data_IF_986566336827
#
_entry.id   IF_986566336827
#
_cell.length_a   1.000
_cell.length_b   1.000
_cell.length_c   1.000
_cell.angle_alpha   90.00
_cell.angle_beta   90.00
_cell.angle_gamma   90.00
#
_symmetry.space_group_name_H-M   'P 1'
#
loop_
_entity.id
_entity.type
_entity.pdbx_description
1 polymer ?
#
# COMPACT_ATOMS: atom_id res chain seq x y z
N UNK A 1 -36.93 -3.65 -4.44
CA UNK A 1 -35.69 -4.55 -5.37
C UNK A 1 -34.84 -3.19 -5.52
N UNK A 2 -34.08 -2.39 -5.24
CA UNK A 2 -33.43 -1.83 -5.97
C UNK A 2 -32.69 -2.06 -7.28
N UNK A 3 -32.71 -1.82 -7.83
CA UNK A 3 -31.85 -2.06 -9.19
C UNK A 3 -30.97 -1.89 -9.31
N UNK A 4 -29.83 -2.52 -9.19
CA UNK A 4 -28.31 -2.02 -9.44
C UNK A 4 -27.68 -1.91 -10.74
N UNK A 5 -27.57 -0.40 -10.50
CA UNK A 5 -26.99 0.81 -11.68
C UNK A 5 -25.46 0.30 -11.46
N UNK A 6 -24.97 -0.50 -12.64
CA UNK A 6 -23.80 -0.40 -12.80
C UNK A 6 -23.12 1.21 -13.09
N UNK A 7 -22.39 1.44 -12.92
CA UNK A 7 -20.90 2.84 -13.74
C UNK A 7 -20.74 1.66 -14.94
N UNK A 8 -19.74 2.37 -16.07
CA UNK A 8 -18.76 1.72 -16.75
C UNK A 8 -17.32 1.25 -16.28
N UNK A 9 -17.54 0.93 -15.42
CA UNK A 9 -16.48 0.18 -14.28
C UNK A 9 -16.62 -0.84 -13.45
N UNK A 10 -18.15 -1.21 -13.53
CA UNK A 10 -19.06 -2.46 -13.06
C UNK A 10 -19.36 -2.08 -11.54
N UNK A 11 -18.64 -0.92 -10.99
CA UNK A 11 -19.36 -0.96 -9.93
C UNK A 11 -20.43 -0.71 -10.00
N UNK A 12 -21.46 -1.50 -8.48
CA UNK A 12 -22.63 -0.52 -8.03
C UNK A 12 -22.85 0.58 -7.72
N UNK A 13 -22.91 1.94 -8.38
CA UNK A 13 -23.44 3.38 -7.60
C UNK A 13 -24.50 2.83 -7.12
N UNK A 14 -25.05 3.35 -6.13
CA UNK A 14 -25.55 3.86 -5.18
C UNK A 14 -27.23 3.80 -6.02
N UNK A 15 -28.08 3.19 -5.88
CA UNK A 15 -29.21 3.64 -6.65
C UNK A 15 -29.98 4.98 -6.97
N UNK A 16 -30.06 5.36 -8.21
CA UNK A 16 -30.69 6.18 -8.54
C UNK A 16 -32.27 5.51 -9.45
N UNK A 17 -32.16 4.49 -8.88
CA UNK A 17 -33.07 3.31 -9.54
C UNK A 17 -34.55 3.65 -8.39
N UNK A 18 -35.60 3.43 -9.31
CA UNK A 18 -36.87 3.54 -8.81
C UNK A 18 -36.80 2.45 -7.85
N UNK A 19 -37.41 2.38 -6.31
CA UNK A 19 -38.06 1.47 -5.92
C UNK A 19 -39.32 0.50 -6.37
N UNK A 20 -38.58 -0.93 -6.82
CA UNK A 20 -39.52 -1.62 -6.98
C UNK A 20 -40.29 -2.00 -5.88
N UNK A 21 -41.94 -1.50 -5.55
CA UNK A 21 -42.28 -2.44 -4.58
C UNK A 21 -42.96 -4.00 -4.78
N UNK A 22 -42.47 -4.82 -4.24
CA UNK A 22 -43.07 -6.25 -4.12
C UNK A 22 -43.89 -6.59 -3.53
N UNK A 23 -45.34 -7.19 -3.75
CA UNK A 23 -45.94 -7.92 -3.03
C UNK A 23 -45.84 -9.08 -2.89
N UNK A 24 -45.19 -9.87 -2.30
CA UNK A 24 -44.87 -11.36 -2.57
C UNK A 24 -44.71 -12.13 -0.99
N UNK A 25 -44.31 -13.47 -1.15
CA UNK A 25 -44.08 -13.95 -0.38
C UNK A 25 -42.59 -14.81 -0.95
N UNK A 26 -42.56 -14.42 -2.06
CA UNK A 26 -41.38 -14.85 -2.64
C UNK A 26 -41.15 -14.11 -3.66
N UNK A 27 -39.64 -14.09 -3.72
CA UNK A 27 -39.19 -13.41 -5.06
C UNK A 27 -37.92 -13.86 -5.98
N UNK A 28 -38.24 -13.80 -7.42
CA UNK A 28 -37.36 -14.78 -8.57
C UNK A 28 -36.48 -13.84 -9.21
N UNK A 29 -35.35 -14.21 -8.65
CA UNK A 29 -34.07 -13.45 -9.67
C UNK A 29 -34.07 -14.32 -10.90
N UNK A 30 -33.56 -13.45 -11.94
CA UNK A 30 -33.24 -14.28 -12.97
C UNK A 30 -32.24 -13.28 -13.98
N UNK A 31 -31.39 -14.43 -14.38
CA UNK A 31 -30.19 -13.60 -14.90
C UNK A 31 -29.98 -14.14 -16.22
N UNK A 32 -29.59 -13.33 -17.26
CA UNK A 32 -29.56 -13.52 -18.56
C UNK A 32 -28.13 -13.35 -19.25
N UNK A 33 -27.67 -14.27 -18.91
CA UNK A 33 -26.22 -14.63 -19.60
C UNK A 33 -25.49 -15.56 -18.73
N UNK A 34 -24.33 -16.08 -19.43
CA UNK A 34 -23.38 -16.63 -18.51
C UNK A 34 -22.34 -15.55 -17.75
N UNK A 35 -21.77 -15.78 -16.58
CA UNK A 35 -20.78 -15.17 -15.94
C UNK A 35 -21.47 -14.03 -15.29
N UNK A 36 -22.42 -13.81 -14.46
CA UNK A 36 -23.40 -13.21 -13.93
C UNK A 36 -22.93 -13.77 -12.28
N UNK A 37 -22.72 -12.99 -11.57
CA UNK A 37 -22.11 -13.41 -10.57
C UNK A 37 -22.72 -12.37 -9.28
N UNK A 38 -23.88 -13.16 -8.26
CA UNK A 38 -24.13 -12.36 -7.23
C UNK A 38 -23.16 -12.79 -5.81
N UNK A 39 -23.28 -11.67 -5.06
CA UNK A 39 -22.72 -11.64 -3.83
C UNK A 39 -23.68 -11.83 -2.36
N UNK A 40 -24.50 -10.55 -2.24
CA UNK A 40 -25.02 -10.81 -1.12
C UNK A 40 -26.56 -10.28 -1.65
N UNK A 41 -27.59 -10.13 -1.52
CA UNK A 41 -29.12 -10.09 -1.18
C UNK A 41 -30.00 -9.87 -0.05
N UNK A 42 -30.48 -8.77 -0.01
CA UNK A 42 -30.94 -8.39 0.92
C UNK A 42 -32.48 -7.48 0.74
N UNK A 43 -33.26 -7.79 1.28
CA UNK A 43 -34.62 -7.37 1.26
C UNK A 43 -34.83 -6.23 2.29
N UNK A 44 -35.39 -4.79 1.83
CA UNK A 44 -35.60 -4.08 2.62
C UNK A 44 -37.23 -3.31 2.89
N UNK A 45 -38.00 -2.90 3.73
CA UNK A 45 -39.07 -2.22 3.49
C UNK A 45 -38.72 -0.87 3.46
N UNK A 46 -39.99 -0.48 2.89
CA UNK A 46 -40.17 1.18 2.64
C UNK A 46 -39.31 2.29 3.21
N UNK A 47 -39.24 1.67 4.51
CA UNK A 47 -38.42 2.96 5.41
C UNK A 47 -37.21 1.97 5.51
N UNK A 48 -36.77 1.24 5.02
CA UNK A 48 -35.18 0.89 4.61
C UNK A 48 -34.78 -0.36 5.86
N UNK A 49 -35.35 -0.73 7.03
CA UNK A 49 -35.63 -1.83 7.62
C UNK A 49 -35.20 -3.19 6.62
N UNK A 50 -34.41 -4.11 7.29
CA UNK A 50 -34.44 -5.42 6.56
C UNK A 50 -35.18 -6.61 7.15
N UNK A 51 -35.99 -6.74 6.00
CA UNK A 51 -37.07 -7.98 6.11
C UNK A 51 -35.98 -9.28 5.99
N UNK A 52 -36.35 -10.46 7.05
CA UNK A 52 -35.18 -11.30 6.70
C UNK A 52 -35.44 -12.08 6.18
N UNK A 53 -34.94 -12.68 4.99
CA UNK A 53 -35.06 -13.40 3.92
C UNK A 53 -34.57 -15.10 4.72
N UNK A 54 -35.34 -16.16 4.36
CA UNK A 54 -35.16 -16.99 5.23
C UNK A 54 -34.77 -18.16 4.57
N UNK A 55 -34.53 -18.48 3.29
CA UNK A 55 -34.05 -19.54 2.73
C UNK A 55 -33.93 -19.14 1.38
N UNK A 56 -32.53 -18.93 0.46
CA UNK A 56 -32.75 -18.64 -1.11
C UNK A 56 -32.75 -20.12 -1.59
N UNK A 57 -33.11 -20.49 -2.64
CA UNK A 57 -33.07 -21.59 -3.63
C UNK A 57 -32.50 -21.35 -4.87
N UNK A 58 -31.48 -22.40 -5.59
CA UNK A 58 -31.41 -21.93 -6.70
C UNK A 58 -31.48 -22.65 -7.73
N UNK A 59 -32.06 -22.26 -8.99
CA UNK A 59 -32.38 -23.42 -10.09
C UNK A 59 -31.43 -23.16 -11.15
N UNK A 60 -30.44 -24.28 -11.78
CA UNK A 60 -29.07 -24.79 -12.35
C UNK A 60 -27.77 -24.78 -12.26
N UNK A 61 -26.98 -24.89 -12.72
CA UNK A 61 -25.75 -24.99 -12.22
C UNK A 61 -25.08 -23.97 -11.55
N UNK A 62 -24.86 -24.30 -10.47
CA UNK A 62 -23.88 -22.99 -9.57
C UNK A 62 -22.54 -23.63 -9.64
N UNK A 63 -22.00 -22.50 -10.53
CA UNK A 63 -20.50 -23.02 -10.59
C UNK A 63 -20.05 -22.26 -9.30
N UNK A 64 -18.79 -22.79 -8.45
CA UNK A 64 -17.70 -21.90 -7.19
C UNK A 64 -17.58 -22.89 -5.68
N UNK A 65 -17.07 -22.59 -5.02
CA UNK A 65 -16.74 -22.65 -3.74
C UNK A 65 -18.17 -23.10 -2.81
N UNK A 66 -19.23 -21.51 -3.05
CA UNK A 66 -20.05 -21.52 -2.81
C UNK A 66 -21.23 -21.90 -3.28
N UNK A 67 -21.64 -23.35 -3.22
CA UNK A 67 -22.70 -24.10 -3.56
C UNK A 67 -23.96 -23.85 -2.83
N UNK A 68 -23.42 -23.22 -1.94
CA UNK A 68 -24.86 -22.95 -0.70
C UNK A 68 -25.40 -21.54 -1.44
N UNK A 69 -26.54 -21.52 -1.92
CA UNK A 69 -27.54 -20.79 -2.11
C UNK A 69 -27.38 -19.68 -1.12
N UNK A 70 -27.57 -20.35 0.34
CA UNK A 70 -28.01 -19.52 1.16
C UNK A 70 -26.53 -18.34 2.08
N UNK A 71 -25.75 -18.69 1.42
CA UNK A 71 -24.33 -17.75 1.64
C UNK A 71 -25.00 -16.44 1.14
N UNK A 72 -25.91 -15.96 0.01
CA UNK A 72 -26.37 -14.54 -0.09
C UNK A 72 -26.68 -14.05 0.89
N UNK A 73 -27.50 -14.60 1.63
CA UNK A 73 -28.28 -14.00 2.94
C UNK A 73 -27.54 -14.07 4.53
N UNK A 74 -26.37 -14.73 4.34
CA UNK A 74 -25.67 -14.91 5.83
C UNK A 74 -25.18 -13.94 6.43
N UNK A 75 -25.17 -12.81 6.05
CA UNK A 75 -24.91 -11.35 6.62
C UNK A 75 -25.59 -10.33 6.60
N UNK A 76 -27.18 -10.77 6.53
CA UNK A 76 -28.38 -9.93 6.35
C UNK A 76 -28.40 -8.90 7.51
N UNK A 77 -27.78 -9.74 9.06
CA UNK A 77 -28.12 -8.72 10.13
C UNK A 77 -26.97 -7.20 9.92
N UNK A 78 -25.72 -7.29 8.89
CA UNK A 78 -24.63 -6.42 9.08
C UNK A 78 -25.35 -5.76 7.60
N UNK A 79 -26.65 -5.68 6.71
CA UNK A 79 -27.09 -4.50 6.11
C UNK A 79 -27.63 -3.28 6.81
N UNK A 80 -26.42 -2.41 6.83
CA UNK A 80 -27.51 -1.03 7.05
C UNK A 80 -28.29 -0.23 6.27
N UNK A 81 -29.23 -0.03 7.53
CA UNK A 81 -30.81 1.07 6.95
C UNK A 81 -30.20 2.06 6.08
N UNK A 82 -28.94 2.67 6.30
CA UNK A 82 -28.59 3.92 5.32
C UNK A 82 -26.93 3.85 5.76
N UNK A 83 -26.56 3.29 3.97
CA UNK A 83 -25.23 3.27 3.88
C UNK A 83 -24.67 4.58 4.16
N UNK A 84 -23.80 4.44 4.86
CA UNK A 84 -22.92 5.84 5.11
C UNK A 84 -21.21 5.06 5.02
N UNK A 85 -20.38 5.95 5.52
CA UNK A 85 -19.33 5.64 5.14
C UNK A 85 -18.56 4.89 6.83
N UNK A 86 -19.70 5.00 8.02
CA UNK A 86 -19.18 4.79 8.86
C UNK A 86 -20.10 3.18 9.27
N UNK A 87 -20.65 2.63 8.40
CA UNK A 87 -21.54 1.24 8.13
C UNK A 87 -21.27 0.83 7.08
N UNK A 88 -20.45 1.09 5.75
CA UNK A 88 -20.48 0.45 4.63
C UNK A 88 -19.19 1.16 4.28
N UNK A 89 -18.85 0.21 2.91
CA UNK A 89 -17.44 0.56 2.16
C UNK A 89 -17.73 1.90 1.25
N UNK A 90 -16.36 2.35 0.72
CA UNK A 90 -17.07 4.00 -0.08
C UNK A 90 -15.40 3.81 -0.35
N UNK A 91 -15.56 4.92 -1.98
CA UNK A 91 -14.53 4.37 -2.63
C UNK A 91 -13.66 3.26 -2.83
N UNK A 92 -12.37 3.11 -2.95
CA UNK A 92 -11.57 1.59 -3.41
C UNK A 92 -11.62 0.85 -2.64
N UNK A 93 -12.28 0.79 -1.12
CA UNK A 93 -12.46 -0.07 0.28
C UNK A 93 -13.54 -1.41 -0.44
N UNK A 94 -14.42 -1.22 -1.53
CA UNK A 94 -15.15 -2.27 -1.96
C UNK A 94 -14.36 -2.91 -2.99
N UNK A 95 -13.41 -2.93 -3.07
CA UNK A 95 -12.03 -3.34 -3.98
C UNK A 95 -10.63 -4.34 -3.38
N UNK A 96 -10.95 -3.12 -2.55
CA UNK A 96 -9.77 -4.07 -1.26
C UNK A 96 -10.28 -4.69 -0.16
N UNK A 97 -11.38 -4.46 1.00
CA UNK A 97 -12.42 -5.07 1.50
C UNK A 97 -12.35 -6.21 1.45
N UNK A 98 -13.11 -6.08 0.07
CA UNK A 98 -13.74 -7.46 -0.34
C UNK A 98 -12.76 -8.31 -0.73
N UNK A 99 -11.56 -7.80 -1.37
CA UNK A 99 -10.46 -8.91 -1.68
C UNK A 99 -9.94 -9.25 -0.65
N UNK A 100 -9.32 -8.20 0.86
CA UNK A 100 -9.33 -9.25 2.27
C UNK A 100 -10.30 -10.06 2.92
N UNK A 101 -11.58 -9.63 2.33
CA UNK A 101 -12.45 -11.04 2.69
C UNK A 101 -12.50 -12.68 1.60
N UNK A 102 -12.05 -12.32 0.58
CA UNK A 102 -11.84 -13.57 -0.12
C UNK A 102 -10.82 -13.96 0.07
N UNK A 103 -9.67 -13.16 0.02
CA UNK A 103 -8.58 -14.02 0.64
C UNK A 103 -8.75 -14.72 2.13
N UNK A 104 -9.47 -14.19 3.11
CA UNK A 104 -9.87 -14.77 4.52
C UNK A 104 -10.59 -16.14 3.96
N UNK A 105 -11.11 -16.12 3.39
CA UNK A 105 -12.32 -17.08 3.36
C UNK A 105 -11.69 -18.18 1.94
N UNK A 106 -11.04 -18.24 1.28
CA UNK A 106 -9.84 -19.23 -0.30
C UNK A 106 -10.93 -18.92 -1.37
N UNK A 107 -11.55 -17.44 -1.31
CA UNK A 107 -12.66 -17.39 -2.42
C UNK A 107 -11.38 -16.88 -3.72
N UNK A 108 -12.56 -16.87 -4.90
CA UNK A 108 -12.10 -16.19 -6.25
C UNK A 108 -11.14 -14.55 -5.85
N UNK A 109 -10.64 -14.21 -6.00
CA UNK A 109 -10.05 -12.97 -6.02
C UNK A 109 -10.82 -12.04 -7.02
N UNK A 110 -11.26 -11.08 -6.52
CA UNK A 110 -11.91 -10.09 -7.71
C UNK A 110 -11.27 -9.21 -8.10
N UNK A 111 -10.08 -8.45 -7.13
CA UNK A 111 -9.06 -7.13 -7.45
C UNK A 111 -7.80 -7.98 -7.73
N UNK A 112 -7.82 -8.05 -9.12
CA UNK A 112 -6.23 -8.79 -9.02
C UNK A 112 -5.32 -7.45 -10.09
N UNK A 113 -5.20 -6.32 -9.75
CA UNK A 113 -4.92 -5.36 -10.71
C UNK A 113 -3.55 -4.92 -9.83
N UNK A 114 -3.40 -5.51 -8.80
CA UNK A 114 -2.10 -4.61 -7.65
C UNK A 114 -1.63 -6.29 -6.72
N UNK A 115 -0.68 -6.46 -6.67
CA UNK A 115 -0.16 -7.50 -5.39
C UNK A 115 -0.63 -7.50 -4.23
N UNK A 116 -0.64 -8.86 -3.84
CA UNK A 116 -1.76 -9.01 -2.84
C UNK A 116 -1.30 -8.23 -1.45
N UNK A 117 -0.22 -8.18 -0.84
CA UNK A 117 0.43 -8.36 0.16
C UNK A 117 -0.49 -7.35 1.25
N UNK A 118 -1.21 -5.67 0.80
CA UNK A 118 -1.91 -4.83 1.58
C UNK A 118 -3.01 -5.71 1.91
N UNK A 119 -4.13 -5.97 0.92
CA UNK A 119 -5.06 -7.05 1.01
C UNK A 119 -4.96 -7.98 2.05
N UNK A 120 -3.89 -8.76 2.29
CA UNK A 120 -3.48 -10.01 2.98
C UNK A 120 -3.36 -9.17 4.44
N UNK A 121 -3.31 -8.30 4.71
CA UNK A 121 -2.91 -7.68 6.20
C UNK A 121 -4.57 -7.46 6.55
N UNK A 122 -5.43 -6.72 5.57
CA UNK A 122 -6.99 -6.46 5.63
C UNK A 122 -6.99 -7.61 5.93
N UNK A 123 -7.41 -8.99 5.13
CA UNK A 123 -7.50 -10.40 5.43
C UNK A 123 -7.26 -10.85 6.53
N UNK A 124 -6.28 -10.50 7.53
CA UNK A 124 -6.25 -11.20 8.85
C UNK A 124 -7.15 -10.59 10.05
N UNK A 125 -7.15 -8.98 9.29
CA UNK A 125 -8.08 -8.49 10.06
C UNK A 125 -9.36 -8.72 10.31
N UNK A 126 -9.83 -9.10 9.24
CA UNK A 126 -11.46 -9.33 9.17
C UNK A 126 -11.55 -10.79 9.28
N UNK A 127 -10.99 -11.83 9.51
CA UNK A 127 -10.73 -13.24 9.77
C UNK A 127 -10.55 -13.04 11.19
N UNK A 128 -10.21 -12.02 11.91
CA UNK A 128 -10.29 -11.79 13.62
C UNK A 128 -11.05 -10.87 14.49
N UNK A 129 -11.90 -10.07 13.38
CA UNK A 129 -13.15 -9.06 14.03
C UNK A 129 -14.16 -8.93 13.18
N UNK A 130 -14.60 -10.05 12.26
CA UNK A 130 -15.28 -10.10 11.18
C UNK A 130 -15.73 -8.72 9.86
N UNK A 131 -16.17 -9.10 9.33
CA UNK A 131 -16.31 -8.44 8.35
C UNK A 131 -16.73 -7.28 8.26
N UNK A 132 -16.29 -6.17 9.23
CA UNK A 132 -16.93 -4.96 9.55
C UNK A 132 -15.75 -3.44 9.04
N UNK A 133 -16.70 -2.75 9.00
CA UNK A 133 -16.12 -1.17 8.71
C UNK A 133 -14.48 -0.78 9.48
N UNK A 134 -14.49 -1.44 11.00
CA UNK A 134 -13.47 -1.25 11.66
C UNK A 134 -12.15 -2.37 11.39
N UNK A 135 -12.52 -3.09 10.96
CA UNK A 135 -11.81 -4.44 10.93
C UNK A 135 -10.98 -4.34 9.66
N UNK A 136 -11.90 -4.08 8.27
CA UNK A 136 -11.03 -3.54 7.24
C UNK A 136 -10.08 -2.29 7.10
N UNK A 137 -10.61 -1.37 7.92
CA UNK A 137 -9.66 -0.35 8.46
C UNK A 137 -8.68 -0.34 8.88
N UNK A 138 -8.65 -1.21 10.07
CA UNK A 138 -7.63 -1.29 11.14
C UNK A 138 -6.54 -1.64 10.80
N UNK A 139 -5.97 -2.68 9.56
CA UNK A 139 -4.29 -3.00 9.18
C UNK A 139 -3.65 -1.31 8.37
N UNK A 140 -4.68 -0.22 7.96
CA UNK A 140 -4.18 0.32 7.13
C UNK A 140 -3.92 1.80 8.20
N UNK A 141 -5.43 1.80 8.85
CA UNK A 141 -5.19 2.64 10.35
C UNK A 141 -4.11 2.21 11.11
N UNK A 142 -3.36 1.32 11.93
CA UNK A 142 -2.14 0.77 12.01
C UNK A 142 -1.17 1.34 11.75
N UNK A 143 -0.74 0.79 9.92
CA UNK A 143 0.31 1.50 9.24
C UNK A 143 0.34 2.83 9.30
N UNK A 144 -0.75 4.15 9.58
CA UNK A 144 -0.41 4.88 9.59
C UNK A 144 0.34 5.41 11.19
N UNK A 145 -0.15 4.82 11.81
CA UNK A 145 0.53 5.11 13.49
C UNK A 145 1.47 4.74 13.13
N UNK A 146 1.64 3.39 12.49
CA UNK A 146 3.42 3.22 12.75
C UNK A 146 4.72 4.00 11.66
N UNK A 147 4.14 4.61 10.89
CA UNK A 147 4.44 5.88 10.33
C UNK A 147 5.10 7.26 11.14
N UNK A 148 4.35 7.34 12.17
CA UNK A 148 4.58 8.46 13.18
C UNK A 148 6.04 7.87 13.37
N UNK A 149 6.34 7.15 14.14
CA UNK A 149 7.84 6.82 14.65
C UNK A 149 9.10 6.21 13.71
N UNK A 150 8.36 5.87 12.34
CA UNK A 150 9.26 5.36 11.70
C UNK A 150 9.86 6.72 11.07
N UNK A 151 9.05 8.11 10.63
CA UNK A 151 9.63 9.27 10.43
C UNK A 151 10.48 9.70 11.44
N UNK A 152 10.19 9.65 12.89
CA UNK A 152 11.07 10.11 14.22
C UNK A 152 12.05 9.62 13.84
N UNK A 153 12.49 8.29 13.56
CA UNK A 153 13.36 7.20 13.54
C UNK A 153 14.29 7.94 12.61
N UNK A 154 13.71 7.84 11.18
CA UNK A 154 14.19 8.30 10.18
C UNK A 154 14.93 9.70 10.27
N UNK A 155 14.38 11.05 10.72
CA UNK A 155 14.76 12.10 10.82
C UNK A 155 15.86 11.94 12.11
N UNK A 156 16.07 11.34 13.49
CA UNK A 156 17.19 11.20 13.75
C UNK A 156 17.79 10.55 13.30
N UNK A 157 18.44 9.50 12.52
CA UNK A 157 19.22 8.92 11.76
C UNK A 157 19.36 10.07 10.98
N UNK A 158 19.32 10.79 10.41
CA UNK A 158 19.57 12.07 9.39
C UNK A 158 19.95 13.76 9.91
N UNK A 159 19.35 14.13 11.11
CA UNK A 159 19.76 15.16 11.50
C UNK A 159 20.17 14.83 12.86
N UNK A 160 20.16 13.64 14.07
CA UNK A 160 20.76 13.30 15.33
C UNK A 160 20.14 14.33 16.26
N UNK A 161 18.94 15.33 15.79
CA UNK A 161 18.73 15.51 16.98
C UNK A 161 17.37 15.78 17.45
N UNK A 162 16.99 15.77 17.99
CA UNK A 162 15.36 15.06 18.70
C UNK A 162 14.18 15.84 18.57
N UNK A 163 14.48 17.10 18.92
CA UNK A 163 13.83 18.34 18.59
C UNK A 163 12.99 18.74 17.08
N UNK A 164 13.65 18.04 16.42
CA UNK A 164 14.12 17.99 14.88
C UNK A 164 13.23 16.75 14.02
N UNK A 165 13.61 15.49 14.83
CA UNK A 165 13.04 14.33 14.88
C UNK A 165 11.24 14.51 15.49
N UNK A 166 11.26 15.02 16.50
CA UNK A 166 10.00 15.31 17.40
C UNK A 166 9.14 16.63 16.29
N UNK A 167 9.67 17.06 15.26
CA UNK A 167 8.90 18.31 14.27
C UNK A 167 8.83 17.75 13.54
N UNK A 168 9.36 16.49 12.53
CA UNK A 168 9.07 15.96 11.55
C UNK A 168 7.80 15.14 11.71
N UNK A 169 7.79 14.15 12.79
CA UNK A 169 6.60 13.35 13.50
C UNK A 169 5.61 14.25 13.72
N UNK A 170 5.39 15.60 14.38
CA UNK A 170 4.33 16.34 14.30
C UNK A 170 3.80 16.73 13.18
N UNK A 171 4.26 17.38 11.86
CA UNK A 171 3.95 17.55 10.60
C UNK A 171 3.88 16.49 9.77
N UNK A 172 4.01 15.29 10.12
CA UNK A 172 3.21 14.65 9.86
C UNK A 172 1.91 13.71 10.08
N UNK A 173 2.08 14.04 11.56
CA UNK A 173 0.66 13.92 12.33
C UNK A 173 -0.08 14.97 11.89
N UNK A 174 -0.04 16.24 11.85
CA UNK A 174 -0.74 17.15 11.18
C UNK A 174 -1.21 17.18 10.02
N UNK A 175 -0.28 16.16 9.13
CA UNK A 175 -0.61 16.27 8.02
C UNK A 175 -2.10 15.62 7.28
N UNK A 176 -3.77 16.22 6.81
CA UNK A 176 -4.51 16.31 6.47
C UNK A 176 -4.70 14.84 5.61
N UNK A 177 -4.13 14.70 4.47
CA UNK A 177 -3.66 13.65 3.32
C UNK A 177 -3.39 12.02 4.68
N UNK A 178 -2.25 12.36 5.30
CA UNK A 178 -1.47 11.29 6.11
C UNK A 178 -2.88 10.63 6.68
N UNK A 179 -3.39 11.60 7.47
CA UNK A 179 -5.15 11.04 8.17
C UNK A 179 -6.40 10.79 7.46
N UNK A 180 -6.55 11.24 6.50
CA UNK A 180 -7.37 10.58 5.60
C UNK A 180 -6.87 9.25 4.70
N UNK A 181 -6.05 9.58 4.17
CA UNK A 181 -5.36 7.82 3.25
C UNK A 181 -4.92 6.81 4.05
N UNK A 182 -4.77 6.85 5.60
CA UNK A 182 -4.48 5.86 6.66
C UNK A 182 -5.90 5.35 7.32
N UNK A 183 -6.87 5.87 7.04
CA UNK A 183 -8.37 5.80 7.64
C UNK A 183 -9.50 4.93 6.82
N UNK A 184 -8.93 5.25 5.32
CA UNK A 184 -9.82 4.22 4.10
C UNK A 184 -8.51 3.28 4.31
N UNK A 185 -9.86 1.84 3.63
CA UNK A 185 -9.13 0.44 3.72
C UNK A 185 -8.47 0.80 2.10
N UNK A 186 -7.35 1.07 1.91
CA UNK A 186 -6.86 1.16 0.45
C UNK A 186 -5.14 0.51 0.58
N UNK A 187 -5.07 -0.01 -0.17
CA UNK A 187 -3.57 -0.29 -0.16
C UNK A 187 -2.25 0.46 -0.04
N UNK A 188 -2.55 1.94 -0.06
CA UNK A 188 -1.60 2.97 -0.51
C UNK A 188 -0.32 3.06 0.86
N UNK A 189 -1.08 2.74 2.23
CA UNK A 189 -0.65 3.39 3.17
C UNK A 189 0.72 2.50 3.80
N UNK A 190 0.50 0.95 3.14
CA UNK A 190 1.70 0.05 3.36
C UNK A 190 2.88 0.07 2.31
N UNK A 191 2.90 0.40 1.20
CA UNK A 191 3.96 0.65 0.69
C UNK A 191 5.05 1.77 0.84
N UNK A 192 4.26 3.08 1.78
CA UNK A 192 4.66 3.93 1.73
C UNK A 192 5.25 3.77 3.44
N UNK A 193 5.13 3.35 4.64
CA UNK A 193 5.61 2.85 5.65
C UNK A 193 6.63 1.79 5.16
N UNK A 194 6.61 1.12 4.23
CA UNK A 194 7.94 -0.04 4.03
C UNK A 194 9.08 0.27 3.55
N UNK A 195 8.65 1.57 2.39
CA UNK A 195 9.53 2.40 1.87
C UNK A 195 10.27 3.55 2.77
N UNK A 196 9.68 3.97 4.27
CA UNK A 196 10.00 4.63 5.17
C UNK A 196 10.67 3.87 6.21
N UNK A 197 10.70 2.79 6.27
CA UNK A 197 11.45 1.85 7.44
C UNK A 197 12.45 1.21 6.52
N UNK A 198 12.58 0.84 4.97
CA UNK A 198 13.30 0.25 4.12
C UNK A 198 14.78 1.87 4.40
N UNK A 199 14.63 2.82 3.81
CA UNK A 199 15.25 4.09 4.25
C UNK A 199 15.93 4.24 5.17
N UNK A 200 15.20 4.34 5.94
CA UNK A 200 15.56 4.31 7.82
C UNK A 200 17.30 3.53 8.10
N UNK A 201 16.65 2.18 7.10
CA UNK A 201 18.04 0.97 7.88
C UNK A 201 19.13 1.30 6.62
N UNK A 202 18.71 2.04 5.36
CA UNK A 202 19.83 2.62 4.39
C UNK A 202 20.41 3.37 4.84
N UNK A 203 20.00 4.53 5.58
CA UNK A 203 20.63 5.96 6.39
C UNK A 203 21.17 4.82 7.29
N UNK A 204 20.86 3.79 8.36
CA UNK A 204 21.93 3.91 8.81
C UNK A 204 23.32 2.84 8.50
N UNK A 205 22.91 2.21 7.43
CA UNK A 205 23.88 1.31 6.81
C UNK A 205 25.43 2.51 6.09
N UNK A 206 24.40 3.21 5.53
CA UNK A 206 25.35 5.07 5.26
C UNK A 206 26.34 5.32 5.86
N UNK A 207 26.22 5.42 7.20
CA UNK A 207 26.52 5.83 8.68
C UNK A 207 27.73 4.88 8.82
N UNK A 208 27.53 3.45 8.66
CA UNK A 208 28.75 2.37 9.06
C UNK A 208 29.77 2.02 7.80
N UNK A 209 30.67 1.46 8.66
CA UNK A 209 31.88 1.09 7.96
C UNK A 209 32.36 0.07 8.15
N UNK A 210 32.74 -0.84 7.13
CA UNK A 210 33.10 -2.39 7.55
C UNK A 210 34.58 -2.11 7.22
N UNK A 211 35.48 -0.63 7.78
CA UNK A 211 36.91 -0.82 8.00
C UNK A 211 36.83 -0.56 9.22
N UNK A 212 35.82 0.07 9.89
CA UNK A 212 35.84 0.18 11.62
C UNK A 212 35.20 -1.07 12.20
N UNK A 213 34.00 -1.64 11.68
CA UNK A 213 33.53 -2.89 12.31
C UNK A 213 33.25 -4.15 12.01
N UNK A 214 32.78 -5.12 12.48
CA UNK A 214 32.95 -6.70 11.99
C UNK A 214 31.40 -6.37 10.54
N UNK A 215 31.83 -6.92 9.40
CA UNK A 215 30.61 -7.16 8.43
C UNK A 215 29.66 -7.30 8.62
N UNK A 216 29.49 -8.19 9.37
CA UNK A 216 27.98 -8.96 9.54
C UNK A 216 27.36 -7.67 10.20
N UNK A 217 28.04 -6.69 11.16
CA UNK A 217 27.00 -6.16 11.89
C UNK A 217 26.90 -4.85 10.64
N UNK A 218 27.37 -4.64 9.55
CA UNK A 218 26.96 -3.59 8.53
C UNK A 218 26.27 -4.53 7.56
N UNK A 219 25.76 -5.75 7.99
CA UNK A 219 24.79 -6.11 6.53
C UNK A 219 23.66 -6.20 7.04
N UNK A 220 23.26 -6.46 8.51
CA UNK A 220 21.85 -6.15 9.46
C UNK A 220 21.09 -5.35 8.39
N UNK A 221 21.54 -3.99 8.38
CA UNK A 221 20.56 -3.22 8.13
C UNK A 221 20.33 -3.23 6.47
N UNK A 222 21.35 -3.32 6.02
CA UNK A 222 21.50 -3.95 4.08
C UNK A 222 19.96 -5.17 4.06
N UNK A 223 20.33 -6.25 4.96
CA UNK A 223 18.73 -7.62 4.81
C UNK A 223 17.63 -6.56 5.47
N UNK A 224 17.66 -6.20 6.87
CA UNK A 224 16.37 -5.11 7.10
C UNK A 224 15.76 -4.38 5.83
N UNK A 225 16.80 -3.40 5.36
CA UNK A 225 16.07 -2.61 3.87
C UNK A 225 15.38 -3.73 3.07
N UNK A 226 16.57 -4.39 2.52
CA UNK A 226 15.65 -5.53 1.65
C UNK A 226 14.70 -5.98 1.72
N UNK A 227 14.21 -6.46 2.95
CA UNK A 227 12.88 -6.79 3.68
C UNK A 227 11.90 -6.42 3.50
N UNK A 228 12.28 -4.93 3.79
CA UNK A 228 11.59 -3.51 3.65
C UNK A 228 10.91 -3.41 2.10
N UNK A 229 12.21 -3.43 1.58
CA UNK A 229 11.38 -3.29 0.07
C UNK A 229 11.01 -4.00 -0.72
N UNK A 230 11.17 -5.46 -0.07
CA UNK A 230 10.31 -6.75 -0.49
C UNK A 230 8.80 -6.36 -0.50
N UNK A 231 8.72 -5.97 1.11
CA UNK A 231 7.23 -5.77 1.62
C UNK A 231 6.80 -4.34 0.51
N UNK A 232 7.48 -3.58 0.24
CA UNK A 232 6.55 -2.55 0.01
C UNK A 232 5.94 -2.97 -1.80
N UNK A 233 7.05 -3.58 -2.24
CA UNK A 233 6.69 -3.90 -3.76
C UNK A 233 5.84 -5.17 -3.64
N UNK A 234 6.11 -6.11 -2.79
CA UNK A 234 4.63 -7.13 -2.41
C UNK A 234 3.28 -6.46 -2.28
N UNK A 235 3.21 -5.16 -1.78
CA UNK A 235 1.99 -4.43 -1.20
C UNK A 235 1.40 -3.62 -2.64
N UNK A 236 2.63 -2.95 -3.80
CA UNK A 236 2.43 -2.12 -4.77
C UNK A 236 3.54 -1.66 -5.51
N UNK A 237 3.63 -2.09 -6.39
CA UNK A 237 4.60 -1.59 -7.48
C UNK A 237 5.14 -0.59 -7.28
N UNK A 238 4.65 0.67 -6.67
CA UNK A 238 5.00 1.54 -6.42
C UNK A 238 6.48 1.80 -5.80
N UNK A 239 6.71 0.44 -4.63
CA UNK A 239 7.39 -0.08 -4.13
C UNK A 239 9.12 0.40 -5.23
N UNK A 240 8.86 -0.48 -6.09
CA UNK A 240 9.74 -0.41 -7.43
C UNK A 240 10.89 0.46 -7.50
N UNK A 241 9.84 2.04 -7.45
CA UNK A 241 10.53 3.15 -7.28
C UNK A 241 11.45 3.68 -6.50
N UNK A 242 11.08 2.76 -5.13
CA UNK A 242 11.54 3.26 -3.99
C UNK A 242 13.01 2.77 -4.05
N UNK A 243 12.64 1.00 -4.43
CA UNK A 243 14.14 0.83 -4.99
C UNK A 243 15.41 1.11 -5.96
N UNK A 244 14.75 1.89 -6.70
CA UNK A 244 15.90 3.02 -7.43
C UNK A 244 16.82 3.81 -6.66
N UNK A 245 15.58 4.36 -5.77
CA UNK A 245 16.09 5.35 -4.67
C UNK A 245 17.61 4.80 -3.65
N UNK A 246 17.19 3.55 -3.17
CA UNK A 246 17.94 2.54 -2.56
C UNK A 246 19.50 2.49 -3.39
N UNK A 247 19.14 2.02 -4.25
CA UNK A 247 20.46 1.87 -5.24
C UNK A 247 21.33 2.92 -5.63
N UNK A 248 20.53 4.25 -5.80
CA UNK A 248 21.67 5.56 -5.77
C UNK A 248 22.27 5.71 -4.57
N UNK A 249 21.57 5.19 -3.14
CA UNK A 249 21.86 5.73 -2.14
C UNK A 249 23.61 4.49 -1.67
N UNK A 250 22.80 3.56 -1.79
CA UNK A 250 23.64 2.39 -1.39
C UNK A 250 25.04 2.65 -2.85
N UNK A 251 25.27 2.72 -3.82
CA UNK A 251 25.93 2.98 -4.95
C UNK A 251 27.01 4.22 -4.21
N UNK A 252 26.34 5.33 -3.83
CA UNK A 252 27.04 6.65 -3.56
C UNK A 252 27.98 6.41 -2.31
N UNK A 253 27.46 5.55 -1.63
CA UNK A 253 28.29 5.14 0.20
C UNK A 253 29.04 3.92 -0.74
N UNK A 254 29.02 3.01 -1.66
CA UNK A 254 29.86 2.16 -1.82
C UNK A 254 31.22 2.63 -2.51
N UNK A 255 30.84 3.69 -3.43
CA UNK A 255 31.89 4.45 -4.01
C UNK A 255 32.59 5.61 -2.94
N UNK A 256 32.17 5.87 -2.05
CA UNK A 256 32.94 6.55 -0.91
C UNK A 256 33.62 5.81 -0.41
N UNK A 257 33.22 4.60 0.07
CA UNK A 257 34.23 3.40 0.58
C UNK A 257 35.55 2.84 -0.28
N UNK A 258 35.41 3.19 -1.40
CA UNK A 258 36.02 2.80 -2.61
C UNK A 258 37.13 3.55 -2.39
N UNK A 259 36.87 5.14 -2.53
CA UNK A 259 37.72 6.16 -2.53
C UNK A 259 38.38 5.92 -1.39
N UNK A 260 37.61 5.68 -0.18
CA UNK A 260 38.80 5.38 1.32
C UNK A 260 39.57 4.39 0.76
N UNK A 261 39.45 3.41 0.42
CA UNK A 261 40.53 2.29 -0.03
C UNK A 261 41.74 3.08 -0.89
N UNK A 262 41.51 3.43 -1.99
CA UNK A 262 42.22 4.25 -2.87
C UNK A 262 43.16 4.89 -2.07
N UNK A 263 42.43 6.01 -1.43
CA UNK A 263 43.38 6.71 -0.41
C UNK A 263 44.48 6.18 0.34
N UNK A 264 43.60 5.45 1.27
CA UNK A 264 44.01 4.36 2.39
C UNK A 264 45.95 3.82 1.66
N UNK A 265 45.55 3.17 0.65
CA UNK A 265 46.42 2.38 -0.21
C UNK A 265 47.64 3.49 -0.50
N UNK A 266 47.56 5.08 -0.85
CA UNK A 266 48.51 6.00 -1.23
C UNK A 266 49.20 5.94 0.21
N UNK A 267 48.48 6.08 1.12
CA UNK A 267 48.92 6.53 2.23
C UNK A 267 49.39 5.80 3.63
N UNK A 268 49.30 4.15 2.76
CA UNK A 268 49.91 2.75 3.26
C UNK A 268 50.65 2.47 4.77
N UNK A 269 51.82 3.46 4.65
CA UNK A 269 53.14 3.19 5.74
C UNK A 269 52.80 3.97 6.67
N UNK A 270 51.72 5.30 6.55
CA UNK A 270 51.87 6.38 7.31
C UNK A 270 51.15 5.97 9.05
N UNK A 271 49.58 4.55 8.54
CA UNK A 271 49.55 4.58 9.87
C UNK A 271 49.24 3.14 9.28
N UNK A 272 48.68 1.82 10.77
CA UNK A 272 48.37 0.67 10.50
C UNK A 272 46.96 0.47 9.69
N UNK A 273 46.12 1.82 10.40
CA UNK A 273 44.70 1.71 9.59
C UNK A 273 44.26 1.76 8.17
N UNK A 274 45.52 2.31 7.94
CA UNK A 274 45.54 2.83 6.43
C UNK A 274 45.73 1.21 5.36
N UNK A 275 46.83 0.36 6.40
CA UNK A 275 46.68 -0.70 5.57
C UNK A 275 45.95 -1.60 5.66
N UNK A 276 45.00 -1.71 6.91
CA UNK A 276 43.57 -2.53 7.27
C UNK A 276 42.68 -1.91 6.16
N UNK A 277 42.25 -0.53 5.72
CA UNK A 277 41.69 0.31 4.70
C UNK A 277 41.46 -0.46 3.61
N UNK A 278 43.12 -0.33 3.34
CA UNK A 278 43.61 -0.95 1.88
C UNK A 278 43.30 -1.87 1.07
N UNK A 279 43.69 -2.92 1.85
CA UNK A 279 43.62 -4.31 1.95
C UNK A 279 41.98 -4.91 2.26
N UNK A 280 41.14 -4.32 3.14
CA UNK A 280 40.28 -4.61 3.10
C UNK A 280 38.97 -4.30 2.80
N UNK A 281 39.24 -3.78 1.47
CA UNK A 281 38.26 -3.03 0.93
C UNK A 281 37.25 -4.63 -0.57
N UNK A 282 38.44 -4.80 -1.12
CA UNK A 282 38.47 -6.11 -2.01
C UNK A 282 37.29 -7.57 -1.60
N UNK A 283 37.72 -7.82 -0.10
CA UNK A 283 37.24 -9.10 0.14
C UNK A 283 35.45 -8.81 0.74
N UNK A 284 35.87 -7.36 1.70
CA UNK A 284 34.10 -7.03 2.18
C UNK A 284 33.56 -6.15 1.39
N UNK A 285 33.65 -5.94 0.27
CA UNK A 285 32.95 -4.90 -1.12
C UNK A 285 32.23 -6.30 -1.66
N UNK A 286 33.18 -7.21 -2.13
CA UNK A 286 33.12 -8.34 -2.68
C UNK A 286 31.46 -9.23 -1.99
N UNK A 287 31.89 -9.12 -1.02
CA UNK A 287 31.04 -10.09 0.25
C UNK A 287 29.64 -9.15 0.69
N UNK A 288 30.22 -8.03 0.41
CA UNK A 288 28.60 -6.88 0.64
C UNK A 288 28.03 -7.31 -0.68
N UNK A 289 28.85 -7.27 -2.17
CA UNK A 289 28.00 -7.06 -3.24
C UNK A 289 27.15 -8.16 -2.90
N UNK A 290 27.89 -9.46 -2.98
CA UNK A 290 26.64 -10.90 -2.54
C UNK A 290 26.11 -10.79 -2.54
N UNK A 291 26.25 -10.46 -0.83
CA UNK A 291 24.88 -10.36 0.12
C UNK A 291 23.70 -8.93 -0.32
N UNK A 292 23.91 -8.53 -1.27
CA UNK A 292 23.19 -7.47 -1.39
C UNK A 292 22.31 -8.56 -2.88
N UNK A 293 22.93 -9.11 -3.62
CA UNK A 293 22.02 -9.96 -4.55
C UNK A 293 20.78 -10.71 -3.55
N UNK A 294 21.06 -11.50 -2.86
CA UNK A 294 20.32 -12.03 -1.49
C UNK A 294 19.22 -11.51 -1.31
N UNK A 295 20.10 -9.98 -0.34
CA UNK A 295 19.10 -9.24 0.29
C UNK A 295 18.41 -7.97 -0.48
N UNK A 296 17.98 -7.97 -2.01
CA UNK A 296 17.74 -6.76 -2.89
C UNK A 296 17.09 -7.82 -3.76
N UNK A 297 17.63 -8.98 -4.28
CA UNK A 297 16.83 -10.13 -4.92
C UNK A 297 16.42 -11.05 -4.51
N UNK A 298 16.58 -12.02 -4.19
CA UNK A 298 16.39 -13.43 -3.28
C UNK A 298 15.06 -12.85 -2.68
N UNK A 299 15.56 -11.98 -1.49
CA UNK A 299 14.70 -11.91 -0.64
C UNK A 299 13.36 -11.29 -1.08
N UNK A 300 13.07 -10.17 -1.86
CA UNK A 300 12.01 -9.69 -1.99
C UNK A 300 11.29 -10.48 -3.75
N UNK A 301 11.71 -11.59 -4.00
CA UNK A 301 10.75 -12.19 -4.88
C UNK A 301 10.01 -13.30 -3.98
N UNK A 302 11.04 -13.68 -2.84
CA UNK A 302 10.24 -14.58 -2.00
C UNK A 302 9.16 -14.17 -1.39
N UNK A 303 9.13 -12.58 -0.58
CA UNK A 303 8.50 -11.89 0.47
C UNK A 303 7.54 -11.84 -0.99
N UNK A 304 7.06 -11.68 -2.01
CA UNK A 304 6.60 -11.25 -3.28
C UNK A 304 5.31 -12.35 -3.53
N UNK A 305 6.74 -14.14 -3.93
CA UNK A 305 5.86 -15.06 -4.16
C UNK A 305 5.30 -15.22 -2.73
N UNK A 306 5.60 -15.60 -1.51
CA UNK A 306 5.11 -15.59 -0.28
C UNK A 306 3.47 -15.38 -0.31
N UNK A 307 3.20 -13.57 -0.88
CA UNK A 307 2.12 -12.93 -0.74
C UNK A 307 1.00 -12.87 -1.52
N UNK A 308 1.20 -13.99 -2.72
CA UNK A 308 0.49 -14.78 -3.23
C UNK A 308 -0.34 -16.22 -2.33
N UNK A 309 -0.09 -16.22 -1.51
CA UNK A 309 -0.37 -17.97 -1.16
C UNK A 309 -2.30 -17.60 -0.50
N UNK A 310 -2.30 -16.99 -0.25
CA UNK A 310 -4.27 -16.77 -0.08
C UNK A 310 -4.71 -16.07 -1.68
N UNK A 311 -4.09 -15.71 -2.51
CA UNK A 311 -4.57 -16.13 -3.86
C UNK A 311 -4.72 -17.38 -3.93
N UNK A 312 -3.68 -18.25 -4.07
CA UNK A 312 -3.52 -19.09 -4.67
C UNK A 312 -4.44 -20.47 -3.75
N UNK A 313 -4.57 -20.14 -2.87
CA UNK A 313 -5.09 -20.84 -1.94
C UNK A 313 -6.84 -21.20 -2.27
N UNK A 314 -7.40 -20.02 -3.39
CA UNK A 314 -8.83 -19.74 -3.91
C UNK A 314 -8.64 -20.78 -4.82
N UNK A 315 -7.58 -21.41 -5.55
CA UNK A 315 -7.43 -22.45 -6.55
C UNK A 315 -6.99 -23.59 -6.02
N UNK A 316 -7.25 -23.84 -4.63
CA UNK A 316 -6.95 -25.15 -3.72
C UNK A 316 -5.07 -25.35 -3.93
N UNK A 317 -4.62 -24.37 -4.42
CA UNK A 317 -2.77 -25.02 -4.26
C UNK A 317 -2.13 -23.81 -3.71
N UNK A 318 -2.00 -24.24 -2.24
CA UNK A 318 -1.36 -23.85 -0.73
C UNK A 318 0.37 -24.17 -1.48
N UNK A 319 1.12 -24.72 -2.39
CA UNK A 319 2.35 -24.89 -2.29
C UNK A 319 3.13 -24.19 -3.40
N UNK A 320 4.11 -23.55 -3.21
CA UNK A 320 5.02 -22.73 -4.42
C UNK A 320 5.70 -23.62 -5.14
N UNK A 321 4.97 -23.94 -6.33
CA UNK A 321 5.77 -25.15 -7.56
C UNK A 321 5.88 -24.26 -8.65
N UNK A 322 5.95 -25.13 -9.80
CA UNK A 322 6.27 -24.45 -10.83
C UNK A 322 5.65 -23.81 -11.64
N UNK A 323 3.86 -24.82 -11.36
CA UNK A 323 2.66 -24.49 -11.73
C UNK A 323 1.92 -23.25 -11.11
N UNK A 324 2.27 -23.19 -9.75
CA UNK A 324 2.09 -21.80 -9.00
C UNK A 324 2.80 -21.34 -9.57
N UNK A 325 4.29 -20.85 -9.58
CA UNK A 325 4.97 -19.78 -9.88
C UNK A 325 4.44 -19.25 -11.19
N UNK A 326 3.95 -20.24 -12.34
CA UNK A 326 3.16 -19.32 -13.77
C UNK A 326 2.10 -18.87 -13.34
N UNK A 327 1.49 -18.98 -12.51
CA UNK A 327 -0.23 -18.37 -12.18
C UNK A 327 0.29 -17.37 -11.54
N UNK A 328 1.21 -17.60 -11.01
CA UNK A 328 1.98 -15.73 -10.02
C UNK A 328 2.48 -14.71 -11.24
N UNK A 329 2.61 -15.52 -12.14
CA UNK A 329 3.53 -15.08 -13.25
C UNK A 329 2.44 -14.26 -14.33
N UNK A 330 1.72 -15.03 -14.44
CA UNK A 330 0.72 -14.38 -15.86
C UNK A 330 -0.14 -13.87 -14.87
N UNK A 331 -0.38 -13.55 -13.21
CA UNK A 331 -1.16 -12.61 -12.86
C UNK A 331 -0.43 -10.86 -12.77
N UNK A 332 0.74 -11.46 -13.04
CA UNK A 332 1.75 -9.62 -12.98
C UNK A 332 1.50 -9.79 -14.74
N UNK A 333 1.48 -10.04 -15.67
CA UNK A 333 0.76 -10.18 -17.26
C UNK A 333 -0.67 -9.01 -16.99
N UNK A 334 -0.93 -10.10 -16.18
CA UNK A 334 -2.37 -9.07 -16.40
C UNK A 334 -2.26 -7.69 -15.73
N UNK A 335 -1.86 -7.89 -14.38
CA UNK A 335 -1.65 -6.57 -13.80
C UNK A 335 -0.73 -5.58 -15.25
N UNK A 336 0.09 -5.82 -15.39
CA UNK A 336 1.10 -4.62 -16.39
C UNK A 336 -0.35 -4.70 -17.53
N UNK A 337 -0.94 -5.54 -17.99
CA UNK A 337 -1.80 -5.29 -19.36
C UNK A 337 -3.20 -4.08 -19.07
N UNK A 338 -3.30 -4.59 -17.82
CA UNK A 338 -4.30 -3.84 -17.08
C UNK A 338 -3.96 -2.42 -17.11
N UNK A 339 -3.01 -1.98 -16.30
CA UNK A 339 -2.21 -0.93 -16.02
C UNK A 339 -1.69 -0.17 -17.82
N UNK A 340 -0.94 -1.03 -18.50
CA UNK A 340 -0.96 -0.56 -19.85
C UNK A 340 -2.12 0.38 -20.62
N UNK A 341 -3.35 -0.25 -20.67
CA UNK A 341 -4.41 -0.45 -21.40
C UNK A 341 -5.22 0.81 -20.43
N UNK A 342 -5.36 0.86 -18.93
CA UNK A 342 -5.90 1.91 -18.40
C UNK A 342 -6.00 2.96 -18.99
N UNK A 343 -7.55 3.55 -19.62
CA UNK A 343 -8.05 4.79 -19.76
C UNK A 343 -9.20 5.32 -18.77
N UNK A 344 -8.97 5.53 -17.86
CA UNK A 344 -9.83 6.61 -16.41
C UNK A 344 -9.69 7.72 -16.53
N UNK A 345 -10.51 7.98 -16.68
CA UNK A 345 -11.32 9.53 -16.38
C UNK A 345 -11.52 10.09 -15.01
N UNK A 346 -11.02 10.31 -14.15
CA UNK A 346 -11.44 10.90 -12.47
C UNK A 346 -11.61 12.34 -12.73
N UNK A 347 -12.93 12.76 -12.52
CA UNK A 347 -13.56 14.02 -12.67
C UNK A 347 -12.72 14.84 -11.12
N UNK A 348 -11.89 14.07 -10.44
CA UNK A 348 -10.93 15.07 -9.03
C UNK A 348 -9.63 14.28 -9.67
N UNK A 349 -9.31 13.97 -10.91
CA UNK A 349 -7.55 13.63 -11.45
C UNK A 349 -7.34 15.36 -11.61
N UNK A 350 -5.76 14.88 -11.17
CA UNK A 350 -5.25 16.28 -11.56
C UNK A 350 -3.62 16.00 -11.81
N UNK A 351 -2.58 17.02 -12.61
CA UNK A 351 -1.18 16.45 -12.94
C UNK A 351 -0.51 16.30 -11.62
N UNK A 352 0.35 15.48 -11.66
CA UNK A 352 1.48 15.72 -10.49
C UNK A 352 1.99 16.46 -10.03
N UNK A 353 2.13 17.72 -10.82
CA UNK A 353 2.89 18.94 -10.39
C UNK A 353 2.07 19.95 -9.87
N UNK A 354 0.30 19.62 -9.55
CA UNK A 354 -0.37 20.39 -8.84
C UNK A 354 -0.33 19.98 -7.88
N UNK A 355 -0.25 18.28 -7.33
CA UNK A 355 -0.37 17.82 -5.79
C UNK A 355 0.47 18.85 -4.57
N UNK A 356 1.82 19.24 -5.26
CA UNK A 356 2.65 19.91 -4.20
C UNK A 356 1.59 21.38 -4.13
N UNK A 357 0.87 21.90 -5.18
CA UNK A 357 0.20 22.99 -4.60
C UNK A 357 -1.14 22.98 -3.75
N UNK A 358 -1.60 21.58 -4.14
CA UNK A 358 -2.82 21.39 -3.29
C UNK A 358 -4.18 22.19 -4.28
N UNK A 359 -3.89 22.00 -5.45
CA UNK A 359 -5.09 22.73 -6.71
C UNK A 359 -6.18 21.99 -6.75
N UNK A 360 -6.11 20.59 -6.53
CA UNK A 360 -7.29 20.13 -6.68
C UNK A 360 -7.15 18.58 -5.38
N UNK A 361 -8.17 18.59 -4.32
CA UNK A 361 -8.62 17.36 -3.32
C UNK A 361 -8.81 16.37 -4.15
N UNK A 362 -8.44 15.06 -3.64
CA UNK A 362 -9.28 14.03 -4.18
C UNK A 362 -10.50 14.02 -3.51
N UNK A 363 -11.65 13.79 -3.93
CA UNK A 363 -12.90 13.57 -3.42
C UNK A 363 -13.04 11.75 -3.21
N UNK A 364 -13.31 11.25 -1.96
CA UNK A 364 -13.62 9.82 -1.27
C UNK A 364 -14.83 9.53 -1.32
N UNK A 365 -15.61 10.42 -0.61
CA UNK A 365 -16.96 10.08 -0.12
C UNK A 365 -17.51 11.24 0.08
N UNK A 366 -18.97 11.44 -0.38
CA UNK A 366 -20.20 12.82 -0.20
C UNK A 366 -21.57 11.82 -0.01
N UNK A 367 -22.09 12.47 0.72
CA UNK A 367 -23.47 11.96 1.32
C UNK A 367 -24.22 13.10 1.42
N UNK A 368 -25.81 13.53 1.27
CA UNK A 368 -26.42 14.41 1.36
C UNK A 368 -27.53 13.74 2.69
N UNK A 369 -28.51 14.89 3.27
CA UNK A 369 -29.03 14.16 4.48
C UNK A 369 -30.05 15.48 4.27
N UNK A 370 -30.69 15.29 3.06
CA UNK A 370 -31.54 16.72 3.30
C UNK A 370 -32.61 16.71 4.13
N UNK A 371 -32.99 15.55 4.88
CA UNK A 371 -33.87 15.92 6.32
C UNK A 371 -33.27 16.57 7.08
N UNK A 372 -32.36 16.56 7.74
CA UNK A 372 -31.22 17.05 8.26
C UNK A 372 -30.50 18.35 7.56
N UNK A 373 -30.45 18.86 6.46
CA UNK A 373 -30.22 19.73 6.22
C UNK A 373 -28.23 19.79 6.33
N UNK A 374 -28.04 18.42 6.32
CA UNK A 374 -26.84 17.99 6.66
C UNK A 374 -25.90 17.59 4.95
N UNK A 375 -24.88 17.59 4.60
CA UNK A 375 -23.98 17.13 3.92
C UNK A 375 -22.65 16.24 4.76
N UNK A 376 -22.06 15.38 3.99
CA UNK A 376 -21.52 14.82 5.06
C UNK A 376 -19.85 14.62 3.64
N UNK A 377 -18.71 15.06 3.89
CA UNK A 377 -17.77 14.20 2.85
C UNK A 377 -16.62 14.13 3.20
N UNK A 378 -15.53 13.19 2.61
CA UNK A 378 -14.35 13.09 3.16
C UNK A 378 -13.18 13.30 1.85
N UNK A 379 -12.23 13.96 2.02
CA UNK A 379 -11.36 14.56 1.04
C UNK A 379 -10.20 14.35 1.31
N UNK A 380 -9.27 13.95 0.38
CA UNK A 380 -7.77 13.93 0.67
C UNK A 380 -7.30 15.02 0.30
N UNK A 381 -6.50 16.00 0.90
CA UNK A 381 -5.38 16.82 0.69
C UNK A 381 -4.29 17.06 1.53
N UNK A 382 -3.16 18.03 1.01
CA UNK A 382 -2.41 18.37 1.86
C UNK A 382 -2.61 19.17 2.88
N UNK A 383 -1.89 18.71 4.08
CA UNK A 383 -2.08 19.69 4.94
C UNK A 383 -1.25 21.43 4.08
N UNK A 384 -2.08 22.47 3.88
CA UNK A 384 -1.58 23.48 3.69
C UNK A 384 -0.30 24.00 4.29
N UNK A 385 0.15 24.21 5.08
CA UNK A 385 0.78 24.69 6.26
C UNK A 385 1.90 24.09 5.95
N UNK A 386 1.58 23.09 6.07
CA UNK A 386 2.85 22.02 6.41
C UNK A 386 3.46 21.96 4.26
N UNK A 387 2.78 21.83 3.58
CA UNK A 387 2.97 21.31 2.02
C UNK A 387 3.62 22.59 1.74
N UNK A 388 3.22 23.86 1.79
CA UNK A 388 3.35 24.97 1.15
C UNK A 388 4.89 25.13 1.36
N UNK A 389 4.80 25.98 3.13
CA UNK A 389 6.33 25.63 3.76
C UNK A 389 7.31 24.75 3.44
N UNK A 390 6.92 23.03 3.68
CA UNK A 390 8.17 22.03 2.58
C UNK A 390 8.82 22.44 1.29
N UNK A 391 7.51 23.33 0.36
CA UNK A 391 8.32 23.55 -1.01
C UNK A 391 9.02 24.74 -0.33
N UNK A 392 8.82 25.55 0.33
CA UNK A 392 9.65 26.80 0.45
C UNK A 392 11.12 25.88 1.30
N UNK A 393 11.18 25.49 1.93
CA UNK A 393 12.49 24.93 2.71
C UNK A 393 12.92 23.77 1.87
N UNK A 394 12.17 23.13 0.56
CA UNK A 394 13.02 22.44 -0.03
C UNK A 394 13.99 23.20 -1.16
N UNK A 395 13.32 24.74 -1.35
CA UNK A 395 13.62 25.30 -2.60
C UNK A 395 15.25 25.93 -1.58
N UNK A 396 14.71 26.48 -0.55
CA UNK A 396 16.28 27.04 0.58
C UNK A 396 17.40 25.82 0.48
N UNK A 397 17.23 24.54 0.36
CA UNK A 397 17.98 23.56 1.14
C UNK A 397 18.47 23.59 -0.70
N UNK A 398 18.22 23.41 -1.99
CA UNK A 398 18.73 23.30 -2.73
C UNK A 398 19.10 24.66 -3.34
N UNK A 399 18.95 25.59 -3.25
CA UNK A 399 19.09 27.07 -3.18
C UNK A 399 20.66 27.62 -2.56
N UNK A 400 20.72 26.83 -1.35
CA UNK A 400 21.78 26.95 -0.44
C UNK A 400 23.06 25.93 -0.55
N UNK A 401 22.67 24.61 -0.87
CA UNK A 401 23.57 23.58 -1.63
C UNK A 401 24.47 24.21 -2.59
N UNK A 402 23.52 24.28 -3.75
CA UNK A 402 24.08 25.03 -4.89
C UNK A 402 25.57 25.91 -4.34
N UNK A 403 24.70 26.98 -3.79
CA UNK A 403 25.72 28.60 -3.40
C UNK A 403 26.65 27.83 -2.56
N UNK A 404 26.44 26.94 -1.73
CA UNK A 404 27.62 26.35 -0.66
C UNK A 404 28.68 25.79 -2.02
N UNK A 405 28.12 24.85 -2.70
CA UNK A 405 28.98 24.11 -3.43
C UNK A 405 30.09 25.34 -4.62
N UNK A 406 29.68 26.84 -4.91
CA UNK A 406 29.73 27.52 -5.81
C UNK A 406 30.56 28.31 -5.26
N UNK A 407 30.74 28.33 -3.94
CA UNK A 407 32.11 29.36 -3.05
C UNK A 407 32.97 28.73 -3.27
N UNK A 408 33.43 28.15 -2.98
CA UNK A 408 35.45 27.36 -3.67
C UNK A 408 35.77 27.44 -4.49
N UNK A 409 34.86 27.96 -5.89
CA UNK A 409 34.75 28.59 -7.24
C UNK A 409 35.22 30.50 -7.30
N UNK A 410 33.92 30.78 -6.81
CA UNK A 410 34.06 31.99 -6.43
C UNK A 410 35.44 32.93 -5.86
N UNK A 411 36.15 31.98 -4.91
CA UNK A 411 37.36 32.29 -3.78
C UNK A 411 38.43 32.17 -4.92
N UNK A 412 38.76 31.53 -5.71
CA UNK A 412 39.88 31.54 -7.00
C UNK A 412 39.58 32.71 -7.97
#
# INVERSE_FOLDING_TARGET
LREPTYNADGVVAGASGGMLTLNGRYIRLTFDGAGSALWEVAAVDGNGRVIPVQAITASGAVEGRAADPNVLIDEQDAVPEKPTYENSMYFDEIYHARTGYEHAHSLYTYETTHPPLGKVFMSWCIDLMGMTPFAWRFAGTMTGILMIPAIYLLAMQLIKRTRWAALSALLLTADCMHFTQTRIATIDSFPVLFMMVMFLFMARWMQMSFYHQKLWRTLVPLFASGVFMGLAIASKWIGCYGAVGLAVLFFSRFITLYKQSVYAKRHRDEDPAFARAADGFAPKGAATLAACVVFFVIVPIVIYCLSYIPYLSAYGEVKLNLKTLERIWNAQVTMFEYHKNLVATHYFSSPWYEWPLIVKPMWYYSAAFPAMGKASTIMAFGNPAVWWTGLVAILFVLGYSVYRNALPMLRV
#
